data_IF_897695810785
#
_entry.id   IF_897695810785
#
_cell.length_a   1.000
_cell.length_b   1.000
_cell.length_c   1.000
_cell.angle_alpha   90.00
_cell.angle_beta   90.00
_cell.angle_gamma   90.00
#
_symmetry.space_group_name_H-M   'P 1'
#
loop_
_entity.id
_entity.type
_entity.pdbx_description
1 polymer ?
#
# COMPACT_ATOMS: atom_id res chain seq x y z
N UNK A 1 1.14 -13.16 -9.26
CA UNK A 1 0.96 -13.06 -8.00
C UNK A 1 -0.79 -13.45 -7.37
N UNK A 2 -0.65 -13.79 -6.01
CA UNK A 2 -2.07 -14.16 -5.60
C UNK A 2 -2.54 -12.73 -4.61
N UNK A 3 -3.76 -13.25 -4.00
CA UNK A 3 -4.48 -12.74 -3.41
C UNK A 3 -3.09 -12.22 -1.48
N UNK A 4 -3.14 -10.85 -1.08
CA UNK A 4 -2.63 -10.63 -0.15
C UNK A 4 -0.75 -10.62 -0.04
N UNK A 5 -0.94 -11.22 -1.27
CA UNK A 5 0.41 -10.48 -1.48
C UNK A 5 1.09 -9.53 -1.27
N UNK A 6 2.25 -8.83 -1.26
CA UNK A 6 2.98 -7.62 -0.64
C UNK A 6 3.63 -7.60 -1.51
N UNK A 7 3.69 -6.11 -2.52
CA UNK A 7 4.53 -5.81 -3.47
C UNK A 7 5.41 -4.66 -2.94
N UNK A 8 6.64 -5.01 -3.14
CA UNK A 8 7.44 -3.73 -2.46
C UNK A 8 8.49 -3.47 -3.98
N UNK A 9 8.45 -1.75 -4.14
CA UNK A 9 9.22 -1.04 -5.31
C UNK A 9 10.94 -0.93 -4.91
N UNK A 10 11.57 -1.64 -5.94
CA UNK A 10 12.73 -1.91 -5.78
C UNK A 10 14.05 -0.77 -6.54
N UNK A 11 13.54 -0.06 -7.34
CA UNK A 11 14.10 0.70 -8.26
C UNK A 11 13.42 2.47 -8.03
N UNK A 12 13.51 2.81 -8.93
CA UNK A 12 12.96 4.59 -8.96
C UNK A 12 12.32 4.71 -7.58
N UNK A 13 11.41 4.16 -7.26
CA UNK A 13 10.40 4.75 -6.35
C UNK A 13 10.59 3.68 -4.96
N UNK A 14 11.78 3.68 -4.26
CA UNK A 14 12.36 2.81 -2.91
C UNK A 14 10.91 2.26 -2.23
N UNK A 15 10.81 1.44 -1.77
CA UNK A 15 9.79 1.09 -0.56
C UNK A 15 8.64 1.12 -0.50
N UNK A 16 7.78 1.72 -1.81
CA UNK A 16 6.31 2.30 -1.59
C UNK A 16 5.87 0.49 -1.79
N UNK A 17 4.69 0.55 -1.77
CA UNK A 17 4.30 -0.88 -1.12
C UNK A 17 2.85 -0.76 -1.68
N UNK A 18 2.18 -2.17 -2.57
CA UNK A 18 0.52 -2.44 -2.88
C UNK A 18 0.37 -3.55 -1.94
N UNK A 19 -0.53 -3.92 -2.24
CA UNK A 19 -1.32 -5.63 -1.88
C UNK A 19 -2.20 -5.97 -2.82
N UNK A 20 -1.64 -7.17 -3.16
CA UNK A 20 -2.62 -7.74 -4.50
C UNK A 20 -3.87 -8.06 -3.67
N UNK A 21 -5.02 -7.20 -4.45
CA UNK A 21 -6.73 -7.39 -3.93
C UNK A 21 -6.80 -9.37 -4.83
N UNK A 22 -8.36 -9.88 -4.32
CA UNK A 22 -8.55 -10.42 -4.93
C UNK A 22 -9.02 -10.53 -6.29
N UNK A 23 -9.40 -9.90 -6.80
CA UNK A 23 -9.98 -9.35 -8.31
C UNK A 23 -8.11 -9.40 -8.90
N UNK A 24 -7.04 -8.83 -8.87
CA UNK A 24 -5.77 -8.57 -9.61
C UNK A 24 -5.34 -10.05 -9.55
N UNK A 25 -5.24 -10.87 -8.71
CA UNK A 25 -5.40 -12.51 -8.14
C UNK A 25 -6.06 -12.79 -9.57
N UNK A 26 -7.40 -13.16 -9.19
CA UNK A 26 -8.10 -13.86 -10.07
C UNK A 26 -7.53 -13.50 -11.94
N UNK A 27 -7.81 -12.29 -12.12
CA UNK A 27 -7.25 -11.98 -13.17
C UNK A 27 -5.66 -12.57 -13.78
N UNK A 28 -4.89 -12.65 -13.03
CA UNK A 28 -3.69 -13.52 -13.11
C UNK A 28 -3.00 -12.34 -13.54
N UNK A 29 -2.33 -11.28 -12.64
CA UNK A 29 -1.33 -10.98 -12.83
C UNK A 29 0.34 -11.59 -12.55
N UNK A 30 1.26 -10.68 -13.08
CA UNK A 30 2.55 -11.11 -13.27
C UNK A 30 3.48 -9.48 -12.92
N UNK A 31 4.28 -9.41 -12.10
CA UNK A 31 4.64 -8.67 -11.71
C UNK A 31 6.64 -8.60 -13.15
N UNK A 32 6.74 -6.92 -12.76
CA UNK A 32 8.63 -6.90 -13.41
C UNK A 32 9.47 -6.96 -12.54
N UNK A 33 10.79 -6.32 -12.72
CA UNK A 33 11.70 -6.32 -12.22
C UNK A 33 12.08 -5.59 -11.23
N UNK A 34 11.03 -4.16 -11.57
CA UNK A 34 10.94 -3.43 -10.78
C UNK A 34 10.23 -3.48 -9.33
N UNK A 35 9.65 -4.52 -9.20
CA UNK A 35 8.79 -5.07 -8.10
C UNK A 35 9.81 -6.40 -7.20
N UNK A 36 9.26 -6.73 -5.97
CA UNK A 36 9.35 -7.50 -5.33
C UNK A 36 8.46 -8.00 -4.68
N UNK A 37 8.04 -9.42 -5.02
CA UNK A 37 6.45 -10.01 -4.37
C UNK A 37 7.39 -10.86 -3.39
N UNK A 38 6.04 -10.34 -1.64
CA UNK A 38 6.55 -11.24 -0.83
C UNK A 38 5.49 -11.79 -0.65
N UNK A 39 4.90 -13.00 -0.25
CA UNK A 39 4.50 -13.69 0.29
C UNK A 39 4.30 -14.10 1.79
N UNK A 40 3.50 -12.95 2.52
CA UNK A 40 3.13 -12.99 4.08
C UNK A 40 2.46 -14.57 4.93
N UNK A 41 3.18 -14.77 5.66
CA UNK A 41 2.63 -15.91 6.53
C UNK A 41 1.24 -14.89 7.49
N UNK A 42 0.23 -15.83 6.87
CA UNK A 42 -0.90 -14.47 7.34
C UNK A 42 -1.47 -15.05 8.71
N UNK A 43 -0.56 -16.38 9.21
CA UNK A 43 -1.62 -16.88 10.37
C UNK A 43 -0.69 -15.34 11.64
N UNK A 44 0.39 -15.32 11.23
CA UNK A 44 1.47 -14.52 12.32
C UNK A 44 1.02 -12.32 11.59
N UNK A 45 0.89 -12.54 10.73
CA UNK A 45 1.40 -10.99 9.79
C UNK A 45 -0.20 -11.10 9.16
N UNK A 46 -0.73 -9.72 9.30
CA UNK A 46 -1.33 -9.19 8.25
C UNK A 46 -0.98 -7.70 7.77
N UNK A 47 -1.32 -8.75 6.47
CA UNK A 47 -0.88 -7.52 5.06
C UNK A 47 -1.09 -6.37 4.84
N UNK A 48 -2.23 -5.80 5.20
CA UNK A 48 -2.52 -4.28 5.55
C UNK A 48 -1.30 -3.48 6.80
N UNK A 49 -1.32 -4.02 7.81
CA UNK A 49 -0.46 -3.85 8.72
C UNK A 49 1.10 -3.63 8.14
N UNK A 50 1.36 -4.36 7.75
CA UNK A 50 2.94 -4.95 7.28
C UNK A 50 3.10 -4.02 6.15
N UNK A 51 1.85 -3.12 5.24
CA UNK A 51 2.71 -2.77 4.51
C UNK A 51 2.80 -1.15 4.71
N UNK A 52 1.65 -0.55 5.90
CA UNK A 52 1.94 0.75 6.56
C UNK A 52 3.08 0.28 6.90
N UNK A 53 3.54 -0.24 7.69
CA UNK A 53 4.72 -0.76 8.33
C UNK A 53 6.17 0.10 8.09
N UNK A 54 5.93 -1.05 6.47
CA UNK A 54 7.15 -0.52 5.80
C UNK A 54 7.04 0.82 4.92
N UNK A 55 5.70 1.60 5.12
CA UNK A 55 5.75 2.83 4.84
C UNK A 55 6.12 4.17 5.53
N UNK A 56 6.01 3.25 6.62
CA UNK A 56 6.33 4.32 7.96
C UNK A 56 7.38 4.94 7.58
N UNK A 57 7.82 6.07 8.87
CA UNK A 57 9.12 6.34 8.94
C UNK A 57 10.50 5.24 9.33
N UNK A 58 10.12 4.63 10.16
CA UNK A 58 10.66 2.91 10.61
C UNK A 58 11.45 2.42 9.17
N UNK A 59 10.05 1.96 8.73
CA UNK A 59 10.15 1.01 7.28
C UNK A 59 11.27 2.22 5.96
N UNK A 60 11.20 3.47 6.01
CA UNK A 60 11.91 4.20 5.18
C UNK A 60 13.15 4.09 5.21
N UNK A 61 13.55 4.58 6.66
CA UNK A 61 15.23 4.43 6.98
C UNK A 61 15.41 3.14 6.59
N UNK A 62 15.08 1.88 6.98
CA UNK A 62 15.98 0.84 6.50
C UNK A 62 15.82 0.67 5.07
N UNK A 63 14.76 1.31 3.97
CA UNK A 63 15.18 1.42 2.90
C UNK A 63 16.23 2.69 2.02
N UNK A 64 16.06 3.50 2.99
CA UNK A 64 17.44 4.08 2.51
C UNK A 64 18.62 3.53 2.91
N UNK A 65 19.06 3.34 3.92
CA UNK A 65 20.25 2.60 4.39
C UNK A 65 20.33 1.36 3.44
N UNK A 66 19.52 0.56 3.25
CA UNK A 66 20.37 -0.44 2.57
C UNK A 66 20.41 -0.01 1.02
N UNK A 67 19.76 0.88 0.51
CA UNK A 67 19.87 1.76 -0.79
C UNK A 67 21.04 2.09 -0.65
N UNK A 68 21.75 3.14 0.37
CA UNK A 68 22.96 3.66 0.50
C UNK A 68 24.59 2.36 0.31
N UNK A 69 23.93 1.27 0.95
CA UNK A 69 25.18 0.32 0.89
C UNK A 69 25.15 -0.39 -0.55
N UNK A 70 24.54 -0.23 -1.29
CA UNK A 70 24.28 -0.62 -2.73
C UNK A 70 25.18 0.03 -3.96
N UNK A 71 26.07 -1.22 -4.45
CA UNK A 71 26.79 -1.02 -5.74
C UNK A 71 25.63 -0.21 -7.20
N UNK A 72 24.72 -0.63 -7.11
CA UNK A 72 23.56 0.01 -8.12
C UNK A 72 22.46 -0.01 -7.19
N UNK A 73 22.16 1.20 -7.78
CA UNK A 73 20.77 1.72 -7.83
C UNK A 73 19.73 0.69 -7.49
N UNK A 74 18.97 0.56 -6.54
CA UNK A 74 17.83 -0.65 -6.13
C UNK A 74 18.08 -1.82 -5.13
N UNK A 75 17.25 -2.14 -4.75
CA UNK A 75 17.24 -3.06 -3.70
C UNK A 75 17.24 -4.80 -4.11
N UNK A 76 17.84 -5.70 -3.69
CA UNK A 76 18.61 -7.65 -4.16
C UNK A 76 17.72 -8.02 -3.28
N UNK A 77 17.25 -9.28 -3.49
CA UNK A 77 16.50 -10.13 -2.31
C UNK A 77 17.20 -10.16 -0.96
N UNK A 78 18.74 -9.86 -0.77
CA UNK A 78 19.26 -10.04 0.18
C UNK A 78 18.98 -8.75 0.97
N UNK A 79 18.77 -7.62 0.36
CA UNK A 79 18.44 -6.48 0.85
C UNK A 79 17.12 -6.57 1.63
N UNK A 80 15.85 -7.91 0.84
CA UNK A 80 14.32 -7.30 1.21
C UNK A 80 14.34 -8.37 2.49
N UNK A 81 15.07 -9.42 2.61
CA UNK A 81 15.15 -10.75 3.48
C UNK A 81 15.86 -9.95 5.05
N UNK A 82 16.80 -8.77 4.63
CA UNK A 82 16.84 -8.42 6.22
C UNK A 82 16.35 -7.32 6.62
N UNK A 83 15.34 -6.72 6.11
CA UNK A 83 14.29 -6.12 6.67
C UNK A 83 13.85 -6.33 7.65
N UNK A 84 13.47 -5.76 8.60
CA UNK A 84 13.05 -5.99 10.10
C UNK A 84 11.80 -4.95 10.34
N UNK A 85 10.88 -5.30 10.98
CA UNK A 85 9.80 -4.65 11.22
C UNK A 85 9.35 -5.49 12.82
N UNK A 86 8.43 -4.70 13.61
CA UNK A 86 7.84 -4.43 14.73
C UNK A 86 6.38 -5.67 14.58
N UNK A 87 6.26 -6.89 15.57
CA UNK A 87 5.23 -7.99 14.99
C UNK A 87 4.74 -7.77 16.55
N UNK A 88 3.55 -6.76 16.45
CA UNK A 88 2.31 -6.96 17.49
C UNK A 88 1.53 -7.93 17.58
N UNK A 89 0.97 -8.89 18.41
CA UNK A 89 -0.33 -9.65 18.40
C UNK A 89 -1.08 -9.62 17.35
N UNK A 90 -1.16 -10.40 16.43
CA UNK A 90 -2.09 -10.53 15.22
C UNK A 90 -3.36 -9.84 15.18
N UNK A 91 -4.01 -10.10 16.49
CA UNK A 91 -5.37 -8.94 16.79
C UNK A 91 -5.08 -7.46 16.95
N UNK A 92 -3.97 -7.30 17.38
CA UNK A 92 -3.54 -5.41 17.03
C UNK A 92 -3.59 -5.28 15.67
N UNK A 93 -3.12 -5.92 15.17
CA UNK A 93 -2.97 -5.82 13.36
C UNK A 93 -4.05 -6.01 12.87
N UNK A 94 -4.70 -6.51 12.66
CA UNK A 94 -5.82 -7.21 12.46
C UNK A 94 -6.67 -5.66 12.84
N UNK A 95 -6.64 -5.11 14.05
CA UNK A 95 -7.39 -3.80 14.43
C UNK A 95 -7.10 -2.46 14.10
N UNK A 96 -5.75 -2.44 13.57
CA UNK A 96 -5.01 -1.35 13.18
C UNK A 96 -5.64 -1.63 11.29
N UNK A 97 -5.62 -2.89 10.79
CA UNK A 97 -6.07 -2.94 9.36
C UNK A 97 -7.77 -2.59 9.20
N UNK A 98 -8.14 -2.66 10.07
CA UNK A 98 -9.77 -2.33 10.20
C UNK A 98 -10.39 -1.54 10.35
N UNK A 99 -8.98 -0.19 11.09
CA UNK A 99 -9.11 0.94 11.23
C UNK A 99 -9.08 1.84 9.81
N UNK A 100 -8.17 1.32 9.08
CA UNK A 100 -7.39 2.09 7.66
C UNK A 100 -8.49 1.74 7.00
N UNK A 101 -8.98 0.91 6.71
CA UNK A 101 -10.12 0.42 5.92
C UNK A 101 -11.41 1.52 6.26
N UNK A 102 -11.60 1.62 7.00
CA UNK A 102 -12.66 2.61 7.86
C UNK A 102 -12.58 3.72 7.08
N UNK A 103 -11.24 4.75 7.57
CA UNK A 103 -10.56 5.35 6.96
C UNK A 103 -10.76 5.82 5.84
N UNK A 104 -10.27 4.82 4.77
CA UNK A 104 -10.42 4.77 3.65
C UNK A 104 -11.60 4.87 2.75
N UNK A 105 -12.53 3.97 3.27
CA UNK A 105 -14.42 3.81 2.94
C UNK A 105 -14.76 5.79 3.65
N UNK A 106 -14.30 6.27 4.86
CA UNK A 106 -14.81 7.05 4.78
C UNK A 106 -14.61 8.24 3.89
N UNK A 107 -13.48 8.41 3.49
CA UNK A 107 -12.54 9.33 2.55
C UNK A 107 -13.44 8.88 1.22
N UNK A 108 -13.71 8.00 0.89
CA UNK A 108 -14.52 7.66 -0.81
C UNK A 108 -16.09 8.36 -0.79
N UNK A 109 -16.30 7.59 0.28
CA UNK A 109 -17.97 8.65 0.91
C UNK A 109 -17.50 10.17 0.89
N UNK A 110 -16.98 10.82 1.60
CA UNK A 110 -16.63 12.12 1.31
C UNK A 110 -16.14 12.90 -0.26
N UNK A 111 -15.48 11.61 -0.47
CA UNK A 111 -15.35 12.70 -2.04
C UNK A 111 -16.42 12.43 -2.93
N UNK A 112 -17.15 11.17 -2.63
CA UNK A 112 -18.18 11.14 -3.37
C UNK A 112 -19.41 12.25 -3.25
N UNK A 113 -19.28 12.53 -1.97
CA UNK A 113 -20.56 13.79 -1.99
C UNK A 113 -20.03 15.03 -1.88
N UNK A 114 -18.66 15.60 -2.21
CA UNK A 114 -17.95 16.33 -3.18
C UNK A 114 -18.18 16.46 -4.10
N UNK A 115 -18.03 15.12 -4.96
CA UNK A 115 -18.49 15.79 -6.49
C UNK A 115 -19.87 15.86 -6.74
N UNK A 116 -20.80 15.13 -6.03
CA UNK A 116 -21.87 15.27 -6.08
C UNK A 116 -22.63 17.11 -5.51
N UNK A 117 -21.81 17.57 -4.69
CA UNK A 117 -22.20 19.37 -4.62
C UNK A 117 -21.91 19.60 -5.76
N UNK A 118 -20.66 19.26 -6.34
CA UNK A 118 -20.15 20.32 -7.59
C UNK A 118 -20.74 20.04 -8.34
N UNK A 119 -21.27 18.94 -9.15
CA UNK A 119 -22.54 19.27 -10.72
C UNK A 119 -23.43 19.32 -9.73
N UNK A 120 -23.88 19.64 -8.86
CA UNK A 120 -25.17 20.18 -8.10
C UNK A 120 -24.89 21.90 -8.58
N UNK A 121 -23.99 22.53 -8.19
CA UNK A 121 -23.10 23.93 -8.10
C UNK A 121 -23.62 23.82 -9.91
N UNK A 122 -22.54 23.33 -10.42
CA UNK A 122 -22.81 23.46 -11.91
C UNK A 122 -24.10 23.72 -12.40
N UNK A 123 -24.88 22.74 -12.14
CA UNK A 123 -26.39 22.62 -12.68
C UNK A 123 -26.97 23.90 -12.07
N UNK A 124 -27.00 24.43 -11.02
CA UNK A 124 -27.60 25.54 -10.81
C UNK A 124 -26.99 26.73 -11.35
N UNK A 125 -25.57 26.83 -11.48
CA UNK A 125 -25.22 27.76 -12.01
C UNK A 125 -25.08 27.95 -13.37
N UNK A 126 -25.78 26.61 -14.60
CA UNK A 126 -26.06 27.07 -15.68
C UNK A 126 -27.96 27.07 -15.70
N UNK A 127 -28.56 26.95 -14.75
CA UNK A 127 -30.03 27.13 -15.08
C UNK A 127 -30.17 29.12 -14.70
N UNK A 128 -29.45 29.44 -13.32
CA UNK A 128 -29.77 30.80 -13.21
C UNK A 128 -28.42 31.99 -13.96
N UNK A 129 -27.30 31.40 -14.76
CA UNK A 129 -26.64 32.46 -15.29
C UNK A 129 -26.53 31.56 -16.85
N UNK A 130 -26.94 30.63 -16.98
CA UNK A 130 -26.66 29.94 -18.50
C UNK A 130 -27.36 30.46 -19.96
#
# INVERSE_FOLDING_TARGET
VQENDLLISITADLGRTGIVTKEIAEHGAYINQHLTCIRLKQDKLNPLYVAYYMESDAGKEQFIAKNQSAVKAGLNFNAINSLKLMVPPLSLQNEFAAFVERVDQQKQTVQQSLEKLELMKKALMQEYFG
#
